data_IF_891111814705
#
_entry.id   IF_891111814705
#
_cell.length_a   1.000
_cell.length_b   1.000
_cell.length_c   1.000
_cell.angle_alpha   90.00
_cell.angle_beta   90.00
_cell.angle_gamma   90.00
#
_symmetry.space_group_name_H-M   'P 1'
#
loop_
_entity.id
_entity.type
_entity.pdbx_description
1 polymer ?
#
# COMPACT_ATOMS: atom_id res chain seq x y z
N UNK A 1 18.44 -3.26 -25.37
CA UNK A 1 17.33 -3.03 -23.94
C UNK A 1 16.89 -1.82 -24.01
N UNK A 2 17.40 -0.44 -23.34
CA UNK A 2 17.43 0.87 -23.69
C UNK A 2 16.60 1.30 -24.85
N UNK A 3 16.93 0.72 -26.19
CA UNK A 3 15.74 1.32 -27.44
C UNK A 3 14.50 0.75 -27.73
N UNK A 4 14.49 -0.80 -26.69
CA UNK A 4 13.47 -1.36 -27.06
C UNK A 4 12.11 -0.57 -25.88
N UNK A 5 12.46 0.30 -24.69
CA UNK A 5 11.74 1.11 -23.89
C UNK A 5 11.58 2.25 -25.06
N UNK A 6 12.34 2.90 -25.01
CA UNK A 6 12.50 4.20 -25.24
C UNK A 6 11.45 4.50 -26.86
N UNK A 7 11.67 2.98 -27.94
CA UNK A 7 10.26 2.74 -28.55
C UNK A 7 8.95 2.66 -28.66
N UNK A 8 8.86 2.85 -27.06
CA UNK A 8 7.24 2.41 -26.72
C UNK A 8 6.61 3.70 -25.76
N UNK A 9 7.74 4.52 -26.12
CA UNK A 9 7.47 5.99 -25.15
C UNK A 9 5.89 6.11 -25.08
N UNK A 10 5.13 5.97 -26.26
CA UNK A 10 3.85 6.36 -26.39
C UNK A 10 2.74 5.44 -26.66
N UNK A 11 3.37 4.15 -25.69
CA UNK A 11 2.35 2.64 -25.38
C UNK A 11 2.85 2.20 -24.82
N UNK A 12 3.34 2.46 -24.11
CA UNK A 12 3.74 1.82 -22.29
C UNK A 12 2.69 2.14 -21.11
N UNK A 13 1.73 1.34 -20.52
CA UNK A 13 1.34 1.73 -19.91
C UNK A 13 1.70 0.82 -18.43
N UNK A 14 2.33 -0.43 -18.24
CA UNK A 14 2.81 -1.16 -17.45
C UNK A 14 4.03 -1.43 -17.47
N UNK A 15 5.10 -1.16 -16.54
CA UNK A 15 6.28 -1.82 -16.26
C UNK A 15 6.50 -2.54 -15.20
N UNK A 16 6.99 -3.85 -14.91
CA UNK A 16 7.17 -4.97 -13.67
C UNK A 16 8.74 -4.42 -13.79
N UNK A 17 9.21 -4.38 -12.50
CA UNK A 17 11.30 -4.25 -12.59
C UNK A 17 10.98 -5.05 -11.67
N UNK A 18 11.91 -6.39 -11.39
CA UNK A 18 11.69 -7.69 -10.52
C UNK A 18 13.42 -8.06 -10.30
N UNK A 19 14.21 -8.70 -9.30
CA UNK A 19 15.03 -9.00 -9.01
C UNK A 19 16.33 -8.33 -10.13
N UNK A 20 16.65 -7.19 -10.03
CA UNK A 20 17.76 -6.88 -10.72
C UNK A 20 18.24 -4.99 -9.94
N UNK A 21 19.05 -5.06 -9.70
CA UNK A 21 19.90 -3.68 -9.91
C UNK A 21 19.65 -2.51 -10.50
N UNK A 22 19.02 -1.33 -9.74
CA UNK A 22 18.35 -0.44 -10.33
C UNK A 22 19.72 0.54 -11.04
N UNK A 23 19.78 0.61 -12.13
CA UNK A 23 20.57 1.11 -12.73
C UNK A 23 19.90 2.88 -13.79
N UNK A 24 20.73 3.26 -14.62
CA UNK A 24 20.16 4.03 -14.88
C UNK A 24 19.49 4.01 -16.77
N UNK A 25 19.51 2.76 -16.85
CA UNK A 25 18.40 2.44 -17.75
C UNK A 25 17.05 2.60 -17.30
N UNK A 26 16.63 2.39 -16.59
CA UNK A 26 15.49 2.77 -16.23
C UNK A 26 15.40 4.62 -15.89
N UNK A 27 15.83 5.34 -16.17
CA UNK A 27 15.34 6.58 -16.62
C UNK A 27 15.11 7.02 -17.62
N UNK A 28 14.98 5.93 -18.55
CA UNK A 28 13.61 6.28 -20.11
C UNK A 28 12.03 5.94 -19.61
N UNK A 29 11.87 5.45 -18.36
CA UNK A 29 10.43 5.64 -18.20
C UNK A 29 9.97 7.23 -17.82
N UNK A 30 10.95 7.84 -17.63
CA UNK A 30 10.52 9.34 -17.23
C UNK A 30 10.17 9.99 -18.30
N UNK A 31 10.51 9.51 -19.97
CA UNK A 31 9.81 9.84 -21.40
C UNK A 31 8.39 9.39 -21.85
N UNK A 32 8.14 7.92 -21.06
CA UNK A 32 6.92 7.22 -21.33
C UNK A 32 5.72 7.99 -20.74
N UNK A 33 4.79 8.41 -21.76
CA UNK A 33 3.52 9.29 -21.49
C UNK A 33 2.37 8.70 -20.99
N UNK A 34 2.14 7.63 -21.20
CA UNK A 34 1.06 6.88 -21.29
C UNK A 34 1.54 5.28 -19.68
N UNK A 35 2.23 5.67 -18.98
CA UNK A 35 3.09 4.89 -17.82
C UNK A 35 1.77 5.35 -16.62
N UNK A 36 1.16 4.12 -16.41
CA UNK A 36 0.06 4.31 -15.38
C UNK A 36 0.15 3.41 -14.09
N UNK A 37 0.94 1.98 -14.98
CA UNK A 37 1.37 0.92 -13.17
C UNK A 37 3.39 0.92 -13.46
N UNK A 38 3.34 1.01 -11.84
CA UNK A 38 4.60 0.04 -11.95
C UNK A 38 4.94 -0.73 -10.83
N UNK A 39 5.17 -1.86 -10.95
CA UNK A 39 5.54 -2.68 -9.67
C UNK A 39 6.76 -2.66 -10.06
N UNK A 40 7.66 -3.40 -8.55
CA UNK A 40 8.64 -3.37 -7.89
C UNK A 40 8.90 -4.52 -7.47
N UNK A 41 9.56 -5.48 -7.64
CA UNK A 41 9.85 -6.82 -6.79
C UNK A 41 10.95 -6.95 -6.75
N UNK A 42 11.26 -7.20 -5.27
CA UNK A 42 12.84 -7.78 -5.01
C UNK A 42 13.89 -6.81 -5.33
N UNK A 43 13.73 -5.95 -5.34
CA UNK A 43 14.95 -4.57 -6.01
C UNK A 43 15.62 -4.28 -4.56
N UNK A 44 16.61 -4.06 -5.13
CA UNK A 44 17.92 -3.00 -4.17
C UNK A 44 17.14 -1.54 -3.37
N UNK A 45 17.88 -0.87 -2.38
CA UNK A 45 18.13 -0.23 -2.06
C UNK A 45 18.04 1.43 -2.76
N UNK A 46 17.76 1.03 -4.04
CA UNK A 46 17.80 2.07 -4.83
C UNK A 46 16.27 2.35 -5.74
N UNK A 47 15.22 1.95 -5.11
CA UNK A 47 13.78 2.31 -5.44
C UNK A 47 13.86 4.10 -5.77
N UNK A 48 14.04 4.64 -5.11
CA UNK A 48 14.34 6.12 -5.00
C UNK A 48 14.64 6.76 -6.14
N UNK A 49 15.58 5.87 -7.10
CA UNK A 49 15.69 6.55 -8.34
C UNK A 49 14.60 6.41 -9.15
N UNK A 50 14.17 5.29 -9.48
CA UNK A 50 12.63 5.11 -10.60
C UNK A 50 11.92 6.03 -9.37
N UNK A 51 11.74 6.15 -9.04
CA UNK A 51 10.63 6.69 -8.24
C UNK A 51 10.90 7.89 -7.83
N UNK A 52 11.21 8.65 -8.93
CA UNK A 52 11.45 10.05 -9.04
C UNK A 52 10.45 10.68 -9.95
N UNK A 53 10.08 11.94 -9.35
CA UNK A 53 8.67 12.76 -9.65
C UNK A 53 8.58 12.39 -11.41
N UNK A 54 9.78 12.27 -12.09
CA UNK A 54 8.98 12.11 -13.58
C UNK A 54 8.14 11.70 -14.20
N UNK A 55 8.53 9.67 -13.32
CA UNK A 55 7.68 8.78 -13.08
C UNK A 55 6.57 8.63 -12.19
N UNK A 56 6.74 9.04 -10.69
CA UNK A 56 6.09 8.74 -10.23
C UNK A 56 4.65 9.98 -10.48
N UNK A 57 4.44 11.29 -11.30
CA UNK A 57 3.47 12.10 -11.46
C UNK A 57 2.36 12.07 -12.24
N UNK A 58 2.19 10.40 -12.80
CA UNK A 58 1.53 9.53 -14.07
C UNK A 58 1.07 8.19 -13.01
N UNK A 59 1.36 7.36 -12.42
CA UNK A 59 1.47 6.17 -11.99
C UNK A 59 -0.36 6.49 -11.11
N UNK A 60 -0.80 5.44 -11.38
CA UNK A 60 -2.25 5.40 -10.99
C UNK A 60 -2.06 3.69 -9.99
N UNK A 61 -0.99 3.40 -10.03
CA UNK A 61 -1.03 1.81 -9.46
C UNK A 61 0.56 1.93 -9.09
N UNK A 62 0.72 1.72 -7.80
CA UNK A 62 1.89 1.63 -7.61
C UNK A 62 2.09 0.18 -6.86
N UNK A 63 3.20 -1.19 -7.09
CA UNK A 63 3.21 -1.91 -6.21
C UNK A 63 4.59 -2.02 -5.98
N UNK A 64 4.98 -2.07 -4.66
CA UNK A 64 6.05 -2.00 -3.95
C UNK A 64 6.30 -3.55 -3.02
N UNK A 65 7.19 -4.28 -3.24
CA UNK A 65 7.30 -5.25 -2.70
C UNK A 65 8.85 -6.19 -2.70
N UNK A 66 9.63 -5.26 -1.77
CA UNK A 66 11.12 -5.43 -1.64
C UNK A 66 11.26 -5.72 0.08
N UNK A 67 12.44 -6.48 -0.59
CA UNK A 67 12.78 -6.89 1.02
C UNK A 67 13.75 -6.41 1.85
N UNK A 68 13.82 -5.06 1.35
CA UNK A 68 15.26 -4.06 2.20
C UNK A 68 14.92 -2.73 2.12
N UNK A 69 13.57 -2.47 1.65
CA UNK A 69 13.38 -1.04 1.58
C UNK A 69 12.68 -0.09 2.68
N UNK A 70 13.65 0.94 3.41
CA UNK A 70 13.30 1.85 4.20
C UNK A 70 11.74 2.45 3.56
N UNK A 71 10.98 2.70 4.37
CA UNK A 71 9.96 3.95 4.32
C UNK A 71 10.13 4.80 3.28
N UNK A 72 11.12 5.55 3.54
CA UNK A 72 11.28 7.43 3.41
C UNK A 72 11.44 6.69 2.05
N UNK A 73 11.49 6.29 0.87
CA UNK A 73 12.04 6.63 -0.56
C UNK A 73 10.09 6.39 -1.19
N UNK A 74 9.57 5.76 -0.42
CA UNK A 74 8.17 5.43 -0.51
C UNK A 74 7.48 6.91 0.21
N UNK A 75 7.37 7.42 1.27
CA UNK A 75 6.95 8.56 1.66
C UNK A 75 6.88 9.66 0.46
N UNK A 76 8.47 9.77 0.26
CA UNK A 76 8.52 10.88 -0.82
C UNK A 76 7.64 10.93 -2.33
N UNK A 77 7.41 9.34 -2.55
CA UNK A 77 6.17 9.43 -3.61
C UNK A 77 4.95 9.70 -3.54
N UNK A 78 4.47 8.84 -2.28
CA UNK A 78 3.61 9.26 -2.01
C UNK A 78 2.82 11.02 -1.79
N UNK A 79 3.95 12.00 -1.27
CA UNK A 79 3.58 13.11 -1.12
C UNK A 79 3.97 14.09 -2.39
N UNK A 80 4.71 13.32 -3.45
CA UNK A 80 4.67 13.60 -5.18
C UNK A 80 3.64 13.32 -5.98
N UNK A 81 2.79 12.37 -5.86
CA UNK A 81 2.29 11.82 -6.93
C UNK A 81 0.97 10.48 -6.25
N UNK A 82 0.91 11.03 -4.58
CA UNK A 82 -0.49 10.43 -3.70
C UNK A 82 -1.63 10.52 -4.63
N UNK A 83 -1.93 12.23 -5.30
CA UNK A 83 -3.64 12.42 -5.58
C UNK A 83 -3.76 11.82 -6.43
N UNK A 84 -2.84 11.15 -7.36
CA UNK A 84 -3.55 10.56 -8.87
C UNK A 84 -2.96 8.74 -8.38
N UNK A 85 -2.81 7.91 -7.74
CA UNK A 85 -2.83 6.88 -6.77
C UNK A 85 -4.00 6.36 -6.39
N UNK A 86 -4.61 5.14 -7.15
CA UNK A 86 -6.04 4.62 -6.47
C UNK A 86 -5.35 3.01 -6.30
N UNK A 87 -4.71 2.63 -6.58
CA UNK A 87 -3.83 1.57 -6.45
C UNK A 87 -2.52 1.44 -5.67
N UNK A 88 -2.37 0.82 -4.24
CA UNK A 88 -1.13 0.58 -3.86
C UNK A 88 -1.44 -0.51 -2.86
N UNK A 89 -0.19 -1.13 -3.59
CA UNK A 89 0.33 -2.27 -2.42
C UNK A 89 1.81 -2.41 -2.30
N UNK A 90 2.18 -2.87 -1.13
CA UNK A 90 3.08 -2.32 -0.16
C UNK A 90 3.55 -3.87 0.76
N UNK A 91 4.58 -4.54 0.75
CA UNK A 91 5.02 -5.59 1.47
C UNK A 91 6.28 -4.54 1.68
N UNK A 92 6.59 -4.47 3.00
CA UNK A 92 7.31 -3.53 3.94
C UNK A 92 8.22 -4.45 4.52
N UNK A 93 9.19 -4.39 4.86
CA UNK A 93 10.72 -5.31 5.91
C UNK A 93 11.13 -3.97 6.66
N UNK A 94 10.91 -4.25 8.17
CA UNK A 94 11.31 -3.28 8.93
C UNK A 94 10.54 -3.76 10.33
N UNK A 95 11.66 -3.95 11.24
CA UNK A 95 11.68 -3.95 12.64
C UNK A 95 11.23 -2.05 13.27
N UNK A 96 11.54 -0.99 12.57
CA UNK A 96 11.68 0.18 12.66
C UNK A 96 10.03 1.43 12.76
N UNK A 97 9.36 0.88 13.44
CA UNK A 97 8.06 1.70 13.87
C UNK A 97 7.94 2.93 13.58
N UNK A 98 8.83 3.94 13.63
CA UNK A 98 9.04 5.20 13.16
C UNK A 98 8.88 5.39 11.96
N UNK A 99 9.28 4.71 11.07
CA UNK A 99 9.19 5.11 9.44
C UNK A 99 8.10 4.30 9.41
N UNK A 100 7.44 3.75 9.58
CA UNK A 100 6.29 3.31 9.08
C UNK A 100 4.84 4.22 9.71
N UNK A 101 5.09 5.10 10.84
CA UNK A 101 4.23 5.91 11.16
C UNK A 101 4.38 7.20 10.38
N UNK A 102 5.55 7.54 9.79
CA UNK A 102 5.92 8.83 8.61
C UNK A 102 5.17 8.14 7.35
N UNK A 103 4.93 6.63 6.90
CA UNK A 103 4.21 5.83 5.70
C UNK A 103 2.52 6.27 5.83
N UNK A 104 2.46 6.17 6.81
CA UNK A 104 0.84 6.37 6.93
C UNK A 104 0.49 7.78 7.01
N UNK A 105 1.20 8.25 8.04
CA UNK A 105 1.08 10.18 7.68
C UNK A 105 1.08 10.60 6.02
N UNK A 106 2.30 10.35 5.43
CA UNK A 106 1.92 10.44 4.10
C UNK A 106 0.97 10.07 2.91
N UNK A 107 0.46 8.78 3.59
CA UNK A 107 -0.78 8.06 3.00
C UNK A 107 -1.74 8.73 3.32
N UNK A 108 -2.26 8.98 3.97
CA UNK A 108 -3.31 9.68 4.78
C UNK A 108 -3.83 11.06 3.97
N UNK A 109 -2.75 11.62 4.05
CA UNK A 109 -2.22 13.41 3.95
C UNK A 109 -2.63 13.25 2.25
N UNK A 110 -1.77 12.20 1.88
CA UNK A 110 -1.34 12.73 0.23
C UNK A 110 -2.27 12.06 -1.10
N UNK A 111 -2.89 10.62 -0.52
CA UNK A 111 -3.46 9.38 -1.36
C UNK A 111 -4.59 9.65 -0.99
N UNK A 112 -5.96 10.81 -1.60
CA UNK A 112 -7.72 10.61 -1.22
C UNK A 112 -8.01 10.10 -1.55
N UNK A 113 -7.47 9.52 -2.99
CA UNK A 113 -8.10 8.79 -4.32
C UNK A 113 -7.45 7.06 -3.83
N UNK A 114 -7.12 6.81 -3.22
CA UNK A 114 -7.23 5.22 -2.69
C UNK A 114 -8.53 4.32 -3.26
N UNK A 115 -8.51 3.47 -3.79
CA UNK A 115 -9.44 2.21 -3.64
C UNK A 115 -9.43 0.84 -3.70
N UNK A 116 -7.96 0.74 -3.74
CA UNK A 116 -7.34 -0.70 -3.67
C UNK A 116 -6.09 -0.46 -2.68
N UNK A 117 -6.38 -0.93 -1.68
CA UNK A 117 -5.08 -0.74 -0.30
C UNK A 117 -4.57 -1.98 -0.12
N UNK A 118 -3.20 -2.75 -0.01
CA UNK A 118 -2.84 -3.65 0.39
C UNK A 118 -1.62 -3.44 1.16
N UNK A 119 -1.69 -3.70 2.32
CA UNK A 119 -0.19 -3.58 3.17
C UNK A 119 0.24 -4.45 4.04
N UNK A 120 1.36 -5.07 3.89
CA UNK A 120 1.94 -6.10 4.69
C UNK A 120 2.77 -5.80 5.56
N UNK A 121 3.24 -6.71 6.24
CA UNK A 121 3.89 -6.19 7.84
C UNK A 121 3.72 -5.05 8.25
N UNK A 122 2.78 -4.45 8.63
CA UNK A 122 1.87 -3.99 9.24
C UNK A 122 1.51 -4.32 10.56
N UNK A 123 1.87 -3.36 11.81
CA UNK A 123 0.85 -3.66 12.79
C UNK A 123 -0.52 -2.57 13.36
N UNK A 124 -1.33 -3.37 13.93
CA UNK A 124 -2.31 -2.47 14.08
C UNK A 124 -1.95 -1.14 15.37
N UNK A 125 -2.48 -0.39 14.62
CA UNK A 125 -1.97 1.07 15.56
C UNK A 125 -3.43 2.39 15.31
N UNK A 126 -3.70 3.06 16.37
CA UNK A 126 -4.51 4.25 16.04
C UNK A 126 -3.88 4.99 14.80
N UNK A 127 -2.84 4.81 14.60
CA UNK A 127 -2.19 5.60 12.86
C UNK A 127 -3.25 4.80 11.92
N UNK A 128 -2.96 3.75 11.91
CA UNK A 128 -3.71 2.52 11.10
C UNK A 128 -5.03 2.59 10.66
N UNK A 129 -5.62 3.18 12.29
CA UNK A 129 -7.36 3.41 11.91
C UNK A 129 -7.62 4.32 11.80
N UNK A 130 -6.61 5.34 11.85
CA UNK A 130 -7.04 6.90 11.32
C UNK A 130 -6.87 7.04 9.96
N UNK A 131 -6.13 6.22 9.26
CA UNK A 131 -5.56 6.24 7.49
C UNK A 131 -6.60 5.55 7.11
N UNK A 132 -7.06 4.38 7.68
CA UNK A 132 -8.16 3.99 6.82
C UNK A 132 -9.85 4.51 7.21
N UNK A 133 -9.93 5.39 8.17
CA UNK A 133 -11.27 6.02 8.03
C UNK A 133 -11.15 7.58 7.66
N UNK A 134 -9.62 7.73 6.77
CA UNK A 134 -9.76 9.04 5.90
C UNK A 134 -9.95 8.06 4.40
N UNK A 135 -9.62 7.17 3.98
CA UNK A 135 -10.06 6.58 2.45
C UNK A 135 -11.34 6.64 2.12
N UNK A 136 -12.18 7.80 2.02
CA UNK A 136 -13.34 7.87 1.65
C UNK A 136 -13.82 6.48 -0.08
N UNK A 137 -12.70 6.51 -0.91
CA UNK A 137 -13.17 5.89 -2.12
C UNK A 137 -12.45 3.99 -1.75
N UNK A 138 -12.27 3.51 -0.54
CA UNK A 138 -11.36 2.75 -0.07
C UNK A 138 -12.59 1.67 -0.43
N UNK A 139 -12.43 0.83 -1.96
CA UNK A 139 -13.38 -0.38 -1.78
C UNK A 139 -12.64 -1.61 -1.83
N UNK A 140 -11.37 -2.06 -1.61
CA UNK A 140 -10.36 -3.15 -1.36
C UNK A 140 -9.47 -2.87 -0.06
N UNK A 141 -9.41 -3.88 0.75
CA UNK A 141 -8.08 -3.31 2.16
C UNK A 141 -7.95 -4.68 2.42
N UNK A 142 -6.71 -4.78 2.08
CA UNK A 142 -5.87 -5.67 2.54
C UNK A 142 -4.98 -5.60 3.58
N UNK A 143 -4.90 -6.24 4.50
CA UNK A 143 -4.06 -6.06 5.75
C UNK A 143 -3.45 -7.47 6.38
N UNK A 144 -1.57 -7.56 5.91
CA UNK A 144 -0.90 -8.51 6.41
C UNK A 144 -0.11 -8.54 7.96
N UNK A 145 -0.21 -9.25 8.78
CA UNK A 145 -0.24 -8.70 9.81
C UNK A 145 1.19 -9.16 10.78
N UNK A 146 1.93 -8.37 11.44
CA UNK A 146 2.89 -8.64 12.62
C UNK A 146 2.46 -8.43 13.96
N UNK A 147 1.70 -9.18 14.59
CA UNK A 147 0.98 -9.37 16.01
C UNK A 147 1.82 -9.30 17.10
N UNK A 148 3.24 -9.50 17.31
CA UNK A 148 4.27 -9.82 18.29
C UNK A 148 3.98 -8.77 19.50
N UNK A 149 3.56 -9.06 20.67
CA UNK A 149 3.57 -7.92 21.63
C UNK A 149 2.18 -7.56 22.24
N UNK A 150 1.45 -7.38 21.30
CA UNK A 150 -0.30 -6.84 21.66
C UNK A 150 -0.82 -7.58 22.57
N UNK A 151 -1.37 -7.52 23.83
CA UNK A 151 -1.57 -7.87 24.75
C UNK A 151 -3.52 -8.01 24.42
N UNK A 152 -4.52 -9.27 24.40
CA UNK A 152 -5.63 -9.53 23.46
C UNK A 152 -6.80 -8.62 23.94
N UNK A 153 -6.87 -7.93 25.60
CA UNK A 153 -7.92 -7.10 25.74
C UNK A 153 -7.58 -5.44 24.64
N UNK A 154 -6.45 -5.17 24.49
CA UNK A 154 -6.12 -4.27 24.06
C UNK A 154 -6.16 -4.60 22.04
N UNK A 155 -6.06 -5.19 21.90
CA UNK A 155 -5.85 -5.84 20.48
C UNK A 155 -7.61 -6.04 20.19
N UNK A 156 -8.60 -6.35 21.25
CA UNK A 156 -10.18 -6.73 21.09
C UNK A 156 -10.51 -5.19 20.91
N UNK A 157 -10.34 -4.08 21.94
CA UNK A 157 -10.01 -2.42 21.66
C UNK A 157 -9.87 -2.17 20.65
N UNK A 158 -9.10 -2.17 19.52
CA UNK A 158 -8.52 -1.60 18.22
C UNK A 158 -9.35 -2.66 17.46
N UNK A 159 -9.59 -3.47 17.18
CA UNK A 159 -10.55 -4.22 16.26
C UNK A 159 -11.79 -3.89 16.52
N UNK A 160 -12.54 -3.46 17.55
CA UNK A 160 -13.76 -2.75 17.77
C UNK A 160 -13.61 -1.43 17.29
N UNK A 161 -12.54 -0.60 16.95
CA UNK A 161 -12.38 1.04 16.78
C UNK A 161 -12.51 0.64 15.35
N UNK A 162 -11.49 -0.27 15.11
CA UNK A 162 -11.07 -0.22 13.04
C UNK A 162 -12.50 -1.11 12.56
N UNK A 163 -13.73 -1.92 13.43
CA UNK A 163 -14.38 -2.08 12.29
C UNK A 163 -15.55 -1.13 12.41
N UNK A 164 -16.10 -0.10 13.56
CA UNK A 164 -16.61 0.91 13.67
C UNK A 164 -16.43 2.10 12.41
N UNK A 165 -14.87 2.52 11.79
CA UNK A 165 -14.92 3.25 11.15
C UNK A 165 -14.31 3.09 9.63
N UNK A 166 -14.67 1.58 8.98
CA UNK A 166 -14.13 0.90 7.99
C UNK A 166 -15.18 1.91 6.82
N UNK A 167 -14.62 2.14 5.77
CA UNK A 167 -15.23 2.94 4.80
C UNK A 167 -16.97 2.29 4.35
N UNK A 168 -17.98 2.90 4.25
CA UNK A 168 -19.43 2.56 3.20
C UNK A 168 -18.90 2.15 2.02
N UNK A 169 -17.65 2.66 1.69
CA UNK A 169 -17.69 1.99 -0.03
C UNK A 169 -16.56 0.95 -0.02
N UNK A 170 -16.12 0.09 0.86
CA UNK A 170 -15.71 -1.40 1.63
C UNK A 170 -16.27 -2.45 1.18
N UNK A 171 -15.78 -2.62 -0.35
CA UNK A 171 -16.38 -3.85 -0.91
C UNK A 171 -15.76 -5.60 -0.21
N UNK A 172 -14.70 -5.47 -0.09
CA UNK A 172 -13.86 -6.14 0.39
C UNK A 172 -12.25 -6.13 1.50
N UNK A 173 -12.94 -6.88 2.56
CA UNK A 173 -11.53 -6.90 3.63
C UNK A 173 -11.18 -8.06 3.74
N UNK A 174 -9.73 -8.35 3.36
CA UNK A 174 -8.82 -9.38 3.70
C UNK A 174 -8.01 -9.01 4.66
N UNK A 175 -7.74 -10.12 5.68
CA UNK A 175 -7.44 -9.74 7.05
C UNK A 175 -6.57 -11.08 7.23
N UNK A 176 -5.15 -10.63 7.92
CA UNK A 176 -4.81 -12.08 8.23
C UNK A 176 -5.10 -13.20 9.59
N UNK A 177 -4.77 -14.33 9.42
CA UNK A 177 -5.24 -15.51 10.30
C UNK A 177 -5.67 -15.14 11.69
N UNK A 178 -3.95 -14.68 11.73
CA UNK A 178 -4.12 -14.46 13.35
C UNK A 178 -5.53 -13.42 13.95
N UNK A 179 -6.03 -12.79 13.14
CA UNK A 179 -7.41 -11.94 13.38
C UNK A 179 -8.41 -12.40 13.39
N UNK A 180 -8.75 -13.89 12.79
CA UNK A 180 -9.82 -15.20 12.55
C UNK A 180 -10.93 -15.12 13.85
N UNK A 181 -9.66 -15.05 15.29
CA UNK A 181 -10.19 -15.31 16.40
C UNK A 181 -11.63 -13.85 17.26
N UNK A 182 -11.27 -12.84 16.53
CA UNK A 182 -11.89 -11.43 16.57
C UNK A 182 -13.39 -11.12 15.55
N UNK A 183 -13.17 -12.42 14.66
CA UNK A 183 -14.29 -12.43 13.16
C UNK A 183 -15.74 -11.82 13.94
N UNK A 184 -16.44 -12.52 15.00
CA UNK A 184 -17.25 -11.80 15.02
C UNK A 184 -17.44 -10.76 16.06
N UNK A 185 -16.85 -9.99 16.57
CA UNK A 185 -16.20 -8.65 16.88
C UNK A 185 -16.16 -7.86 15.83
N UNK A 186 -15.46 -8.02 14.51
CA UNK A 186 -15.90 -7.24 13.25
C UNK A 186 -16.78 -7.09 12.47
N UNK A 187 -17.64 -8.79 12.80
CA UNK A 187 -18.66 -8.71 12.13
C UNK A 187 -20.04 -7.82 12.54
N UNK A 188 -20.06 -8.00 13.99
CA UNK A 188 -21.15 -7.07 14.77
C UNK A 188 -20.85 -5.52 15.09
N UNK A 189 -19.54 -5.75 14.79
CA UNK A 189 -19.16 -3.69 14.99
C UNK A 189 -19.14 -2.94 13.71
N UNK A 190 -18.97 -3.39 12.54
CA UNK A 190 -19.11 -3.30 11.19
C UNK A 190 -20.22 -2.40 10.58
N UNK A 191 -20.53 -1.38 10.01
CA UNK A 191 -21.21 -1.10 9.71
C UNK A 191 -21.30 -1.23 7.78
N UNK A 192 -20.49 -1.73 7.56
CA UNK A 192 -20.40 -2.08 5.95
C UNK A 192 -20.72 -3.60 5.94
N UNK A 193 -21.34 -4.13 4.53
CA UNK A 193 -22.19 -5.64 4.60
C UNK A 193 -21.01 -6.80 4.33
N UNK A 194 -20.45 -6.40 5.00
CA UNK A 194 -18.95 -7.38 5.00
C UNK A 194 -19.19 -9.34 5.06
N UNK A 195 -19.98 -9.30 5.48
CA UNK A 195 -19.97 -10.69 5.27
C UNK A 195 -19.76 -11.81 4.41
N UNK A 196 -20.01 -11.79 3.06
CA UNK A 196 -19.52 -12.38 2.27
C UNK A 196 -18.30 -11.92 1.59
N UNK A 197 -17.35 -11.31 1.91
CA UNK A 197 -16.28 -10.13 1.53
C UNK A 197 -15.41 -10.35 2.56
N UNK A 198 -15.62 -10.39 3.59
CA UNK A 198 -14.74 -10.64 4.71
C UNK A 198 -13.48 -12.29 4.57
N UNK A 199 -12.85 -12.22 3.98
CA UNK A 199 -11.48 -12.99 3.65
C UNK A 199 -10.47 -13.02 5.03
N UNK A 200 -10.01 -14.26 5.64
CA UNK A 200 -9.22 -14.54 6.57
C UNK A 200 -7.82 -15.00 5.45
N UNK A 201 -6.43 -15.07 5.60
CA UNK A 201 -5.52 -15.40 5.03
C UNK A 201 -4.27 -16.10 5.84
N UNK A 202 -3.49 -16.69 5.15
CA UNK A 202 -2.32 -18.06 5.82
C UNK A 202 -0.81 -16.90 5.32
#
# INVERSE_FOLDING_TARGET
>A
MISALESQKNSLQEVRIGFCAINEEFEVLKICKNLETLRILNCDQTVSKILDHKVSNKISTLEVICCQIYPQPIVLVLEKSGILLQRLILELNGDDSHEYTLLLEALKSSCPNIIYLDISNIKFSTQLVELISGLQKLQFLSLWRYNDGIQDEELKKQVIQFSEILPLTLQKLELDYSLMPYEDILLNHCNVPLKKSLVFFY
#
